data_IF_689172852033
#
_entry.id   IF_689172852033
#
_cell.length_a   1.000
_cell.length_b   1.000
_cell.length_c   1.000
_cell.angle_alpha   90.00
_cell.angle_beta   90.00
_cell.angle_gamma   90.00
#
_symmetry.space_group_name_H-M   'P 1'
#
loop_
_entity.id
_entity.type
_entity.pdbx_description
1 polymer ?
#
# COMPACT_ATOMS: atom_id res chain seq x y z
N UNK A 1 11.92 -6.09 8.67
CA UNK A 1 12.03 -5.17 9.48
C UNK A 1 11.00 -5.61 10.96
N UNK A 2 11.16 -4.79 11.65
CA UNK A 2 10.38 -5.08 13.14
C UNK A 2 8.65 -4.45 13.18
N UNK A 3 7.76 -5.62 14.04
CA UNK A 3 6.31 -5.12 13.77
C UNK A 3 6.36 -3.65 13.94
N UNK A 4 6.85 -2.78 14.74
CA UNK A 4 6.72 -1.47 15.17
C UNK A 4 6.94 -0.77 13.96
N UNK A 5 7.86 -1.19 13.16
CA UNK A 5 7.97 0.06 11.42
C UNK A 5 7.05 -0.34 10.32
N UNK A 6 6.62 -1.93 10.38
CA UNK A 6 4.99 -1.80 9.32
C UNK A 6 3.95 -1.25 9.92
N UNK A 7 3.42 -1.14 11.30
CA UNK A 7 2.55 -0.68 12.02
C UNK A 7 2.67 1.23 11.49
N UNK A 8 3.92 1.81 11.47
CA UNK A 8 4.58 2.85 11.21
C UNK A 8 4.18 3.44 9.80
N UNK A 9 4.58 2.48 8.83
CA UNK A 9 4.12 2.17 7.50
C UNK A 9 2.26 2.39 7.18
N UNK A 10 1.89 1.48 7.78
CA UNK A 10 0.54 1.27 7.59
C UNK A 10 -0.54 2.44 8.28
N UNK A 11 -0.06 3.33 8.95
CA UNK A 11 -0.56 4.49 9.40
C UNK A 11 -0.33 5.46 8.25
N UNK A 12 1.16 5.68 7.85
CA UNK A 12 1.68 6.53 7.36
C UNK A 12 0.58 6.10 5.67
N UNK A 13 0.51 5.02 5.11
CA UNK A 13 -0.06 4.55 3.44
C UNK A 13 -1.48 5.00 4.06
N UNK A 14 -2.19 4.87 4.93
CA UNK A 14 -3.29 5.04 5.42
C UNK A 14 -3.44 6.64 5.54
N UNK A 15 -3.00 7.57 6.23
CA UNK A 15 -3.07 9.10 6.03
C UNK A 15 -2.94 9.37 4.67
N UNK A 16 -2.06 9.17 3.40
CA UNK A 16 -1.45 9.47 2.59
C UNK A 16 -3.11 8.90 1.67
N UNK A 17 -3.19 8.08 2.09
CA UNK A 17 -4.97 7.75 1.63
C UNK A 17 -5.78 8.79 1.45
N UNK A 18 -6.12 8.83 2.75
CA UNK A 18 -6.81 10.03 3.54
C UNK A 18 -6.65 11.42 2.66
N UNK A 19 -5.31 11.28 2.77
CA UNK A 19 -5.16 13.00 1.88
C UNK A 19 -5.43 13.14 0.74
N UNK A 20 -4.35 12.26 0.12
CA UNK A 20 -4.25 12.11 -1.49
C UNK A 20 -5.51 11.90 -2.45
N UNK A 21 -6.03 11.11 -1.70
CA UNK A 21 -6.66 9.69 -2.67
C UNK A 21 -7.72 9.07 -1.56
N UNK A 22 -8.41 10.05 -1.10
CA UNK A 22 -9.80 9.20 -0.04
C UNK A 22 -10.77 8.32 -0.59
N UNK A 23 -10.51 8.04 -1.95
CA UNK A 23 -11.49 6.87 -3.07
C UNK A 23 -10.53 5.68 -3.41
N UNK A 24 -9.79 5.41 -2.55
CA UNK A 24 -8.62 3.90 -2.93
C UNK A 24 -9.45 3.39 -1.64
N UNK A 25 -9.54 1.94 -1.75
CA UNK A 25 -9.92 1.12 -0.75
C UNK A 25 -9.23 0.74 0.20
N UNK A 26 -9.20 0.54 1.74
CA UNK A 26 -8.89 0.45 2.57
C UNK A 26 -7.98 -1.26 2.41
N UNK A 27 -8.52 -2.30 1.49
CA UNK A 27 -7.40 -3.12 1.31
C UNK A 27 -6.47 -3.10 0.06
N UNK A 28 -6.24 -1.75 0.22
CA UNK A 28 -4.90 -0.90 -0.56
C UNK A 28 -3.73 -1.06 0.74
N UNK A 29 -4.42 -0.04 2.05
CA UNK A 29 -3.17 -0.15 2.98
C UNK A 29 -2.55 -1.51 3.25
N UNK A 30 -3.73 -2.62 3.74
CA UNK A 30 -3.38 -4.10 3.76
C UNK A 30 -2.36 -4.80 2.72
N UNK A 31 -2.77 -4.15 1.49
CA UNK A 31 -1.54 -5.07 0.27
C UNK A 31 0.00 -4.14 0.13
N UNK A 32 -0.15 -2.76 0.75
CA UNK A 32 0.71 -2.41 0.89
C UNK A 32 1.75 -2.79 2.18
N UNK A 33 1.25 -3.24 3.58
CA UNK A 33 1.38 -3.76 4.34
C UNK A 33 2.43 -5.57 4.27
N UNK A 34 0.93 -5.86 3.87
CA UNK A 34 1.93 -7.64 2.94
C UNK A 34 2.90 -7.81 1.89
N UNK A 35 3.02 -6.39 1.75
CA UNK A 35 4.18 -6.63 0.21
C UNK A 35 5.07 -6.32 1.45
N UNK A 36 5.14 -5.20 2.12
CA UNK A 36 6.81 -4.97 2.73
C UNK A 36 7.01 -6.57 3.93
N UNK A 37 6.15 -7.47 4.72
CA UNK A 37 6.09 -7.71 5.27
C UNK A 37 6.52 -9.63 4.77
N UNK A 38 6.12 -9.36 3.49
CA UNK A 38 7.21 -10.53 2.92
C UNK A 38 8.00 -10.68 1.94
N UNK A 39 8.67 -8.82 1.68
CA UNK A 39 9.90 -8.51 1.14
C UNK A 39 10.46 -7.25 1.51
N UNK A 40 10.82 -7.60 3.04
CA UNK A 40 11.39 -6.61 4.31
C UNK A 40 13.13 -6.73 4.02
N UNK A 41 13.74 -7.01 2.91
CA UNK A 41 14.82 -6.76 2.53
C UNK A 41 14.83 -6.12 1.23
N UNK A 42 13.72 -5.78 0.34
CA UNK A 42 14.19 -5.49 -1.03
C UNK A 42 13.27 -4.69 -1.26
N UNK A 43 13.46 -3.41 -0.91
CA UNK A 43 12.87 -1.89 -1.06
C UNK A 43 12.13 -1.83 -2.74
N UNK A 44 12.77 -1.99 -3.30
CA UNK A 44 12.63 -1.96 -4.66
C UNK A 44 11.58 -3.31 -5.31
N UNK A 45 11.19 -4.05 -4.87
CA UNK A 45 10.23 -5.50 -4.69
C UNK A 45 8.78 -4.99 -3.98
N UNK A 46 9.08 -4.38 -2.73
CA UNK A 46 8.16 -3.97 -2.47
C UNK A 46 7.32 -2.79 -2.76
N UNK A 47 8.12 -1.51 -3.30
CA UNK A 47 7.93 -0.55 -4.55
C UNK A 47 6.69 -1.07 -5.66
N UNK A 48 7.16 -1.90 -6.18
CA UNK A 48 6.65 -2.53 -7.08
C UNK A 48 5.16 -3.05 -6.36
N UNK A 49 5.29 -4.02 -5.90
CA UNK A 49 4.02 -5.01 -5.51
C UNK A 49 3.02 -3.53 -5.08
N UNK A 50 3.42 -2.21 -4.34
CA UNK A 50 2.84 -0.92 -3.85
C UNK A 50 1.76 -0.80 -5.15
N UNK A 51 3.11 -0.31 -6.19
CA UNK A 51 2.48 0.38 -7.40
C UNK A 51 1.50 -0.70 -8.19
N UNK A 52 2.06 -1.94 -8.34
CA UNK A 52 0.73 -3.00 -8.43
C UNK A 52 -0.75 -2.81 -7.64
N UNK A 53 -0.42 -2.72 -6.58
CA UNK A 53 -1.91 -2.60 -5.78
C UNK A 53 -2.52 -1.20 -6.09
N UNK A 54 -1.64 -0.18 -6.21
CA UNK A 54 -2.09 1.12 -6.24
C UNK A 54 -2.88 1.14 -7.88
N UNK A 55 -2.28 1.12 -9.20
CA UNK A 55 -2.65 0.76 -10.59
C UNK A 55 -4.31 0.07 -10.23
N UNK A 56 -3.78 -1.15 -9.47
CA UNK A 56 -5.23 -2.42 -9.67
C UNK A 56 -6.26 -0.98 -8.49
N UNK A 57 -6.13 -0.64 -7.86
CA UNK A 57 -7.29 0.13 -7.21
C UNK A 57 -7.63 1.21 -7.77
N UNK A 58 -7.00 2.31 -8.58
CA UNK A 58 -6.41 3.60 -9.50
C UNK A 58 -7.54 2.66 -10.73
N UNK A 59 -7.36 1.68 -11.47
CA UNK A 59 -8.21 0.87 -12.49
C UNK A 59 -9.70 0.55 -12.30
N UNK A 60 -9.47 -0.40 -11.30
CA UNK A 60 -11.12 -0.82 -10.52
C UNK A 60 -12.10 0.43 -10.54
N UNK A 61 -11.67 1.72 -10.31
CA UNK A 61 -12.39 2.67 -10.54
C UNK A 61 -13.05 3.13 -12.21
N UNK A 62 -11.82 2.47 -12.76
CA UNK A 62 -11.95 3.00 -14.76
C UNK A 62 -12.71 1.86 -15.57
N UNK A 63 -12.98 1.25 -15.46
CA UNK A 63 -14.04 0.11 -15.50
C UNK A 63 -15.49 0.25 -16.23
N UNK A 64 -16.36 0.79 -17.19
CA UNK A 64 -17.05 0.93 -17.45
C UNK A 64 -18.37 -0.58 -17.53
#
# INVERSE_FOLDING_TARGET
MRTTDLKDLANTVEKLRRDLHPDLDAAFVQAVVQAEEQNPEDDAEALRAIQAALKTALTGKGGL
#
